data_IF_811996520561
#
_entry.id   IF_811996520561
#
_cell.length_a   1.000
_cell.length_b   1.000
_cell.length_c   1.000
_cell.angle_alpha   90.00
_cell.angle_beta   90.00
_cell.angle_gamma   90.00
#
_symmetry.space_group_name_H-M   'P 1'
#
loop_
_entity.id
_entity.type
_entity.pdbx_description
1 polymer ?
#
# COMPACT_ATOMS: atom_id res chain seq x y z
N UNK A 1 -19.79 1.98 -10.17
CA UNK A 1 -18.48 1.28 -9.38
C UNK A 1 -18.02 2.52 -8.85
N UNK A 2 -18.15 2.63 -7.29
CA UNK A 2 -17.28 3.63 -6.63
C UNK A 2 -16.25 3.73 -7.40
N UNK A 3 -15.78 4.88 -7.72
CA UNK A 3 -14.26 5.52 -7.81
C UNK A 3 -13.44 5.60 -6.90
N UNK A 4 -13.77 5.42 -5.31
CA UNK A 4 -13.01 5.59 -4.39
C UNK A 4 -12.91 4.40 -4.41
N UNK A 5 -14.21 3.04 -4.22
CA UNK A 5 -13.73 1.27 -4.44
C UNK A 5 -12.28 0.99 -5.42
N UNK A 6 -12.22 1.77 -6.56
CA UNK A 6 -11.24 1.18 -7.42
C UNK A 6 -10.33 2.07 -7.20
N UNK A 7 -9.76 3.49 -6.65
CA UNK A 7 -8.60 4.02 -6.38
C UNK A 7 -8.09 2.80 -4.90
N UNK A 8 -8.94 2.83 -4.22
CA UNK A 8 -8.73 1.68 -3.03
C UNK A 8 -8.00 0.28 -3.10
N UNK A 9 -8.49 0.06 -4.54
CA UNK A 9 -8.18 -1.76 -5.06
C UNK A 9 -6.95 -1.21 -5.37
N UNK A 10 -6.53 -0.19 -6.19
CA UNK A 10 -5.14 0.42 -7.30
C UNK A 10 -4.16 -0.01 -5.73
N UNK A 11 -4.13 0.88 -4.63
CA UNK A 11 -3.53 1.21 -3.47
C UNK A 11 -3.43 -0.09 -2.82
N UNK A 12 -4.11 -0.85 -2.80
CA UNK A 12 -3.89 -2.34 -2.50
C UNK A 12 -2.92 -2.93 -2.82
N UNK A 13 -3.52 -2.95 -4.80
CA UNK A 13 -2.84 -3.75 -5.71
C UNK A 13 -0.80 -3.42 -5.44
N UNK A 14 -1.07 -1.58 -5.55
CA UNK A 14 0.37 -1.50 -5.11
C UNK A 14 1.28 -2.05 -4.00
N UNK A 15 0.87 -2.02 -2.83
CA UNK A 15 1.24 -2.60 -1.82
C UNK A 15 1.21 -4.11 -1.95
N UNK A 16 0.65 -4.48 -2.71
CA UNK A 16 1.22 -6.43 -2.83
C UNK A 16 1.96 -6.40 -3.81
N UNK A 17 1.98 -5.51 -4.37
CA UNK A 17 3.54 -5.92 -5.75
C UNK A 17 4.79 -5.41 -4.76
N UNK A 18 4.77 -4.46 -4.01
CA UNK A 18 5.75 -4.13 -3.15
C UNK A 18 6.00 -5.31 -2.39
N UNK A 19 4.54 -6.02 -1.44
CA UNK A 19 5.47 -6.86 -0.16
C UNK A 19 5.96 -8.08 -1.03
N UNK A 20 5.49 -8.68 -2.39
CA UNK A 20 6.22 -9.46 -3.43
C UNK A 20 7.79 -9.45 -3.32
N UNK A 21 7.82 -8.33 -3.50
CA UNK A 21 9.27 -7.06 -3.69
C UNK A 21 10.08 -7.61 -2.71
N UNK A 22 9.52 -6.86 -1.72
CA UNK A 22 10.12 -7.07 -0.48
C UNK A 22 10.59 -8.46 0.56
N UNK A 23 10.30 -9.85 -0.10
CA UNK A 23 10.02 -11.35 0.62
C UNK A 23 11.15 -11.75 -1.02
N UNK A 24 11.57 -10.75 -2.03
CA UNK A 24 12.50 -11.43 -3.01
C UNK A 24 14.08 -10.61 -2.90
N UNK A 25 13.81 -9.37 -2.33
CA UNK A 25 14.61 -8.36 -2.09
C UNK A 25 14.95 -7.98 -0.45
N UNK A 26 14.65 -9.12 0.38
CA UNK A 26 14.79 -9.28 1.75
C UNK A 26 16.39 -9.00 2.15
N UNK A 27 17.40 -9.77 1.64
CA UNK A 27 18.91 -9.28 1.27
C UNK A 27 19.48 -8.17 0.38
N UNK A 28 19.04 -7.34 0.00
CA UNK A 28 19.00 -6.19 -1.08
C UNK A 28 19.14 -4.54 -0.18
N UNK A 29 20.44 -3.82 -0.37
CA UNK A 29 20.11 -2.67 0.36
C UNK A 29 18.63 -1.93 0.10
N UNK A 30 17.81 -2.00 -0.54
CA UNK A 30 16.70 -1.56 -1.49
C UNK A 30 15.34 -1.86 -0.66
N UNK A 31 16.07 -3.01 0.40
CA UNK A 31 14.82 -3.37 1.90
C UNK A 31 13.99 -2.44 2.54
N UNK A 32 14.65 -1.42 2.69
CA UNK A 32 14.29 -0.32 3.70
C UNK A 32 13.54 0.40 2.96
N UNK A 33 14.10 0.53 1.54
CA UNK A 33 13.39 1.64 0.51
C UNK A 33 12.20 1.18 0.70
N UNK A 34 11.81 0.25 0.05
CA UNK A 34 10.88 -0.59 -0.52
C UNK A 34 9.71 -0.74 0.91
N UNK A 35 10.10 -0.77 2.00
CA UNK A 35 9.57 -1.27 3.78
C UNK A 35 8.52 0.46 3.84
N UNK A 36 9.51 1.46 3.41
CA UNK A 36 8.95 2.86 3.89
C UNK A 36 7.89 3.27 2.98
N UNK A 37 8.57 2.92 1.56
CA UNK A 37 7.01 3.08 0.47
C UNK A 37 6.16 2.10 0.78
N UNK A 38 6.07 1.19 1.29
CA UNK A 38 5.30 0.42 1.22
C UNK A 38 4.11 0.89 2.86
N UNK A 39 5.01 1.29 3.92
CA UNK A 39 4.64 2.51 5.19
C UNK A 39 3.21 3.44 4.85
N UNK A 40 3.73 3.82 3.74
CA UNK A 40 3.32 5.32 3.40
C UNK A 40 1.99 4.85 2.67
N UNK A 41 2.43 3.95 1.54
CA UNK A 41 1.09 3.77 0.89
C UNK A 41 -0.60 3.15 1.67
N UNK A 42 0.46 2.05 2.75
CA UNK A 42 -0.66 1.73 3.35
C UNK A 42 -1.32 2.53 4.82
N UNK A 43 -0.50 3.71 5.14
CA UNK A 43 -1.23 5.09 5.76
C UNK A 43 -2.16 5.38 4.79
N UNK A 44 -1.96 5.90 3.44
CA UNK A 44 -2.87 6.49 2.82
C UNK A 44 -3.80 6.15 2.35
N UNK A 45 -3.68 4.14 2.36
CA UNK A 45 -5.50 3.56 2.44
C UNK A 45 -6.07 3.82 3.57
N UNK A 46 -5.26 3.37 4.72
CA UNK A 46 -6.03 3.66 6.06
C UNK A 46 -6.88 4.59 6.58
N UNK A 47 -6.02 5.98 5.54
CA UNK A 47 -7.00 7.45 5.92
C UNK A 47 -8.39 7.37 5.10
N UNK A 48 -7.58 6.69 4.10
CA UNK A 48 -9.00 6.58 3.10
C UNK A 48 -9.72 6.09 3.42
N UNK A 49 -9.34 4.65 4.42
CA UNK A 49 -10.93 4.10 4.95
C UNK A 49 -11.08 4.69 6.18
N UNK A 50 -10.53 5.10 6.50
CA UNK A 50 -11.09 5.76 8.08
C UNK A 50 -12.32 6.85 7.71
N UNK A 51 -11.75 7.77 6.11
CA UNK A 51 -12.58 8.68 5.89
C UNK A 51 -14.51 8.16 5.56
N UNK A 52 -14.00 6.72 4.81
CA UNK A 52 -15.23 5.92 4.43
C UNK A 52 -16.16 5.46 5.63
N UNK A 53 -15.45 4.92 7.30
CA UNK A 53 -15.78 4.58 7.78
C UNK A 53 -16.76 5.24 8.58
N UNK A 54 -16.39 6.80 8.71
CA UNK A 54 -17.03 7.62 9.28
C UNK A 54 -17.64 8.83 8.94
N UNK A 55 -18.33 7.81 7.59
CA UNK A 55 -19.40 8.31 7.14
C UNK A 55 -20.82 7.30 7.19
#
# INVERSE_FOLDING_TARGET
MDEKQAAMSRLQASIDAINKRLAIDSNDLDYETHLRQKRQLQQILDRMKEKMDNR
#
